data_IF_227047640260
#
_entry.id   IF_227047640260
#
_cell.length_a   1.000
_cell.length_b   1.000
_cell.length_c   1.000
_cell.angle_alpha   90.00
_cell.angle_beta   90.00
_cell.angle_gamma   90.00
#
_symmetry.space_group_name_H-M   'P 1'
#
loop_
_entity.id
_entity.type
_entity.pdbx_description
1 polymer ?
#
# COMPACT_ATOMS: atom_id res chain seq x y z
N UNK A 1 -28.99 -2.39 -9.71
CA UNK A 1 -28.97 -4.11 -9.56
C UNK A 1 -29.88 -3.73 -10.76
N UNK A 2 -29.17 -5.44 -11.94
CA UNK A 2 -29.87 -5.74 -13.05
C UNK A 2 -31.05 -6.92 -12.74
N UNK A 3 -32.39 -6.86 -12.54
CA UNK A 3 -33.22 -7.64 -12.51
C UNK A 3 -33.85 -8.45 -13.52
N UNK A 4 -33.73 -9.60 -13.44
CA UNK A 4 -34.23 -10.32 -14.92
C UNK A 4 -35.65 -9.94 -14.79
N UNK A 5 -36.06 -9.29 -16.23
CA UNK A 5 -37.68 -8.93 -16.14
C UNK A 5 -38.65 -10.22 -16.24
N UNK A 6 -38.13 -11.50 -16.44
CA UNK A 6 -38.78 -12.77 -16.48
C UNK A 6 -39.20 -12.83 -14.23
N UNK A 7 -40.51 -13.11 -14.80
CA UNK A 7 -40.68 -13.12 -13.20
C UNK A 7 -40.19 -14.60 -12.18
N UNK A 8 -40.20 -15.55 -13.17
CA UNK A 8 -39.95 -16.97 -12.84
C UNK A 8 -38.26 -16.71 -12.85
N UNK A 9 -38.06 -16.18 -13.46
CA UNK A 9 -36.11 -16.66 -13.42
C UNK A 9 -35.51 -15.90 -12.37
N UNK A 10 -36.19 -14.70 -11.58
CA UNK A 10 -35.12 -14.56 -10.21
C UNK A 10 -33.79 -14.04 -10.17
N UNK A 11 -33.40 -14.16 -11.08
CA UNK A 11 -31.63 -13.72 -11.49
C UNK A 11 -31.40 -12.07 -11.13
N UNK A 12 -30.56 -12.04 -10.09
CA UNK A 12 -29.89 -10.34 -9.93
C UNK A 12 -28.83 -10.44 -9.96
N UNK A 13 -28.35 -9.38 -11.27
CA UNK A 13 -26.90 -8.82 -11.12
C UNK A 13 -26.70 -7.82 -10.66
N UNK A 14 -25.23 -7.64 -10.25
CA UNK A 14 -25.10 -6.05 -9.13
C UNK A 14 -24.30 -5.36 -10.40
N UNK A 15 -24.86 -4.44 -10.75
CA UNK A 15 -24.24 -3.60 -11.35
C UNK A 15 -22.43 -2.89 -10.67
N UNK A 16 -22.27 -2.73 -9.36
CA UNK A 16 -21.40 -1.98 -8.87
C UNK A 16 -21.28 -2.73 -7.47
N UNK A 17 -19.85 -2.75 -7.15
CA UNK A 17 -19.69 -3.24 -6.31
C UNK A 17 -18.97 -2.09 -5.35
N UNK A 18 -18.82 -1.83 -4.23
CA UNK A 18 -17.88 -0.97 -3.47
C UNK A 18 -16.73 -2.01 -2.85
N UNK A 19 -15.45 -1.46 -3.42
CA UNK A 19 -14.14 -2.29 -3.09
C UNK A 19 -13.40 -1.90 -1.83
N UNK A 20 -12.57 -2.50 -1.17
CA UNK A 20 -11.22 -1.51 -0.16
C UNK A 20 -10.04 -0.99 -0.78
N UNK A 21 -10.50 -1.25 -2.38
CA UNK A 21 -9.42 -0.13 -2.76
C UNK A 21 -9.53 0.99 -2.47
N UNK A 22 -8.16 1.64 -2.50
CA UNK A 22 -8.20 2.93 -2.46
C UNK A 22 -7.76 4.48 -3.70
N UNK A 23 -8.30 4.98 -4.15
CA UNK A 23 -8.16 5.73 -5.32
C UNK A 23 -6.43 6.60 -4.57
N UNK A 24 -5.89 6.58 -5.67
CA UNK A 24 -3.91 7.16 -5.81
C UNK A 24 -4.22 8.67 -5.23
N UNK A 25 -5.51 9.44 -5.89
CA UNK A 25 -5.65 10.80 -5.70
C UNK A 25 -6.49 11.67 -4.70
N UNK A 26 -7.02 10.73 -4.20
CA UNK A 26 -8.24 11.41 -2.89
C UNK A 26 -8.52 10.32 -2.07
N UNK A 27 -7.55 8.92 -1.81
CA UNK A 27 -7.51 7.71 -0.80
C UNK A 27 -9.07 7.25 -0.39
N UNK A 28 -9.97 7.79 -1.32
CA UNK A 28 -11.55 7.51 -0.77
C UNK A 28 -11.40 6.42 -1.82
N UNK A 29 -12.67 4.73 -1.00
CA UNK A 29 -12.91 3.94 -1.17
C UNK A 29 -13.71 4.27 -3.24
N UNK A 30 -13.03 2.80 -3.70
CA UNK A 30 -13.60 2.60 -5.00
C UNK A 30 -14.66 2.20 -5.44
N UNK A 31 -15.43 2.27 -5.99
CA UNK A 31 -16.62 1.33 -7.14
C UNK A 31 -16.04 0.31 -8.21
N UNK A 32 -16.18 -0.90 -7.98
CA UNK A 32 -15.52 -1.53 -9.34
C UNK A 32 -17.01 -1.97 -10.06
N UNK A 33 -16.86 -1.57 -11.17
CA UNK A 33 -17.82 -1.85 -12.34
C UNK A 33 -17.57 -2.80 -13.58
N UNK A 34 -18.27 -3.32 -14.13
CA UNK A 34 -18.74 -4.35 -15.28
C UNK A 34 -18.21 -5.64 -14.22
N UNK A 35 -18.15 -6.92 -15.84
CA UNK A 35 -18.14 -8.43 -15.60
C UNK A 35 -16.99 -8.62 -16.17
N UNK A 36 -15.88 -9.65 -15.41
CA UNK A 36 -15.13 -10.45 -15.87
C UNK A 36 -14.21 -9.63 -15.81
N UNK A 37 -12.85 -9.65 -17.07
CA UNK A 37 -11.49 -8.95 -17.06
C UNK A 37 -11.57 -7.73 -17.45
N UNK A 38 -12.29 -7.20 -17.87
CA UNK A 38 -12.76 -5.98 -18.30
C UNK A 38 -13.22 -5.10 -16.93
N UNK A 39 -13.32 -5.54 -15.76
CA UNK A 39 -13.39 -5.23 -14.77
C UNK A 39 -12.74 -3.29 -14.62
N UNK A 40 -13.66 -1.98 -14.14
CA UNK A 40 -12.84 -0.91 -14.15
C UNK A 40 -13.15 -0.24 -12.60
N UNK A 41 -12.58 0.36 -11.60
CA UNK A 41 -12.40 0.83 -10.67
C UNK A 41 -12.29 2.11 -10.85
N UNK A 42 -14.23 2.85 -10.83
CA UNK A 42 -14.41 4.03 -10.53
C UNK A 42 -14.21 4.89 -8.81
N UNK A 43 -13.44 5.79 -9.11
CA UNK A 43 -13.66 7.17 -7.90
C UNK A 43 -14.60 8.29 -8.05
N UNK A 44 -15.28 8.37 -6.97
CA UNK A 44 -15.76 9.58 -6.87
C UNK A 44 -15.52 10.90 -7.41
N UNK A 45 -13.97 11.17 -7.45
CA UNK A 45 -13.26 12.17 -7.67
C UNK A 45 -12.89 12.28 -9.44
N UNK A 46 -13.92 11.29 -9.67
CA UNK A 46 -13.77 10.86 -11.11
C UNK A 46 -12.22 10.27 -11.70
N UNK A 47 -11.33 9.73 -10.73
CA UNK A 47 -10.26 8.75 -10.90
C UNK A 47 -10.92 7.30 -11.64
N UNK A 48 -11.04 7.07 -12.95
CA UNK A 48 -10.72 5.12 -13.23
C UNK A 48 -9.90 4.42 -13.54
N UNK A 49 -9.37 3.39 -13.09
CA UNK A 49 -8.40 2.34 -13.41
C UNK A 49 -8.88 1.05 -13.70
N UNK A 50 -8.43 0.11 -15.10
CA UNK A 50 -8.48 -0.83 -15.15
C UNK A 50 -8.32 -2.06 -13.93
N UNK A 51 -9.24 -3.54 -13.58
CA UNK A 51 -8.43 -4.34 -13.08
C UNK A 51 -7.38 -4.81 -13.12
N UNK A 52 -6.82 -5.09 -14.37
CA UNK A 52 -5.26 -5.40 -14.50
C UNK A 52 -4.04 -4.24 -14.25
N UNK A 53 -4.25 -2.92 -13.97
CA UNK A 53 -3.81 -1.97 -14.08
C UNK A 53 -3.55 -1.60 -12.40
N UNK A 54 -4.61 -1.59 -12.08
CA UNK A 54 -4.60 -1.83 -10.44
C UNK A 54 -4.17 -3.21 -9.71
N UNK A 55 -4.13 -4.58 -10.45
CA UNK A 55 -3.48 -5.38 -9.78
C UNK A 55 -1.38 -5.03 -9.69
N UNK A 56 -1.79 -4.38 -11.08
CA UNK A 56 0.20 -4.39 -11.55
C UNK A 56 0.42 -3.42 -10.79
N UNK A 57 -0.68 -2.28 -10.13
CA UNK A 57 0.18 -1.18 -9.39
C UNK A 57 0.30 -1.76 -7.67
N UNK A 58 -0.45 -2.56 -7.42
CA UNK A 58 -0.41 -2.70 -5.99
C UNK A 58 0.08 -4.19 -5.58
N UNK A 59 0.88 -4.79 -6.67
CA UNK A 59 2.11 -5.58 -6.79
C UNK A 59 2.79 -5.16 -6.69
N UNK A 60 3.39 -3.92 -7.66
CA UNK A 60 4.62 -2.88 -7.48
C UNK A 60 4.60 -2.16 -5.63
N UNK A 61 3.57 -2.08 -5.46
CA UNK A 61 3.53 -0.97 -4.55
C UNK A 61 3.85 -1.96 -3.57
N UNK A 62 2.99 -3.31 -2.77
CA UNK A 62 3.68 -4.08 -1.91
C UNK A 62 5.12 -4.15 -1.52
N UNK A 63 5.58 -4.01 -2.61
CA UNK A 63 7.34 -4.23 -2.59
C UNK A 63 8.44 -3.10 -2.09
N UNK A 64 7.44 -1.91 -2.06
CA UNK A 64 8.18 -0.40 -2.03
C UNK A 64 8.16 0.39 -0.64
N UNK A 65 7.05 -0.48 0.10
CA UNK A 65 7.03 -0.01 1.68
C UNK A 65 7.78 -1.31 2.47
N UNK A 66 9.12 -0.57 2.78
CA UNK A 66 9.95 -2.10 3.97
C UNK A 66 8.77 -1.55 5.11
N UNK A 67 9.08 -2.94 5.88
CA UNK A 67 7.88 -3.17 6.96
C UNK A 67 8.66 -2.01 8.19
N UNK A 68 8.06 -1.40 9.09
CA UNK A 68 8.42 -0.87 10.41
C UNK A 68 9.68 -2.47 10.78
N UNK A 69 9.06 -3.56 10.84
CA UNK A 69 10.11 -4.52 11.89
C UNK A 69 11.63 -4.44 10.83
N UNK A 70 11.41 -4.64 9.64
CA UNK A 70 12.44 -4.46 8.73
C UNK A 70 13.53 -3.27 9.05
N UNK A 71 12.80 -2.48 9.35
CA UNK A 71 13.27 -1.09 9.83
C UNK A 71 13.74 -0.99 10.89
N UNK A 72 12.69 -1.42 11.82
CA UNK A 72 13.70 -1.83 13.41
C UNK A 72 14.59 -2.78 13.34
N UNK A 73 14.77 -3.89 12.86
CA UNK A 73 15.58 -4.77 12.54
C UNK A 73 16.63 -4.32 12.33
N UNK A 74 16.82 -3.85 11.25
CA UNK A 74 17.86 -2.79 10.77
C UNK A 74 18.66 -1.94 11.92
N UNK A 75 18.05 -1.04 12.24
CA UNK A 75 18.33 0.05 13.41
C UNK A 75 19.16 -0.78 14.51
N UNK A 76 18.38 -1.98 14.52
CA UNK A 76 18.89 -3.03 15.80
C UNK A 76 20.96 -3.35 15.06
N UNK A 77 20.61 -3.84 14.14
CA UNK A 77 21.81 -4.27 13.49
C UNK A 77 23.15 -2.98 13.50
N UNK A 78 22.60 -2.03 12.85
CA UNK A 78 23.35 -0.97 13.23
C UNK A 78 24.14 -0.68 14.39
N UNK A 79 23.34 -0.66 15.69
CA UNK A 79 23.62 -0.29 16.79
C UNK A 79 24.33 -1.47 17.63
N UNK A 80 24.53 -2.83 17.01
CA UNK A 80 24.90 -4.22 17.67
C UNK A 80 26.40 -4.41 16.46
N UNK A 81 26.39 -3.85 15.31
CA UNK A 81 28.03 -3.58 14.81
C UNK A 81 28.51 -2.31 15.09
N UNK A 82 29.54 -2.62 16.00
CA UNK A 82 30.27 -1.85 16.75
C UNK A 82 30.48 -0.59 16.10
N UNK A 83 30.83 0.49 16.42
CA UNK A 83 31.32 1.50 15.75
C UNK A 83 32.39 1.43 15.36
N UNK A 84 32.45 1.54 13.61
CA UNK A 84 33.73 2.07 13.07
C UNK A 84 35.18 2.47 13.28
N UNK A 85 34.29 3.72 14.52
CA UNK A 85 35.80 4.76 14.98
C UNK A 85 35.45 4.34 16.51
N UNK A 86 36.46 3.15 17.10
CA UNK A 86 36.95 2.87 17.98
C UNK A 86 38.09 4.24 18.75
N UNK A 87 39.07 4.48 17.35
CA UNK A 87 40.07 5.42 17.65
C UNK A 87 39.75 6.71 18.49
N UNK A 88 38.67 7.38 17.19
CA UNK A 88 38.17 8.72 17.98
C UNK A 88 37.37 8.76 18.67
N UNK A 89 36.63 7.87 18.94
CA UNK A 89 35.86 7.99 20.31
C UNK A 89 35.94 7.89 21.63
N UNK A 90 37.48 6.27 21.69
CA UNK A 90 38.33 6.72 22.81
C UNK A 90 39.68 7.96 22.98
N UNK A 91 39.85 9.01 22.08
CA UNK A 91 40.15 10.05 21.96
C UNK A 91 39.52 11.02 22.75
N UNK A 92 37.91 10.92 21.70
CA UNK A 92 36.81 12.12 22.65
C UNK A 92 36.48 11.53 24.18
N UNK A 93 36.70 10.13 24.38
CA UNK A 93 36.50 9.99 25.99
C UNK A 93 37.57 10.00 26.73
N UNK A 94 38.74 10.52 25.86
CA UNK A 94 40.06 10.94 27.47
C UNK A 94 39.92 12.69 26.94
N UNK A 95 39.16 13.19 26.36
CA UNK A 95 39.30 14.23 26.39
C UNK A 95 38.48 15.03 27.84
N UNK A 96 38.83 15.37 29.30
CA UNK A 96 38.61 16.20 29.87
C UNK A 96 38.26 17.73 29.51
N UNK A 97 36.74 18.06 29.72
CA UNK A 97 36.78 19.72 29.67
C UNK A 97 36.89 20.04 30.77
N UNK A 98 37.46 20.99 31.20
CA UNK A 98 38.21 21.48 32.15
C UNK A 98 37.64 23.25 31.71
N UNK A 99 36.46 23.21 32.16
CA UNK A 99 35.67 24.70 32.29
C UNK A 99 34.23 24.32 33.08
#
# INVERSE_FOLDING_TARGET
>A
MLVCQDRECGHKKSVSRVTNARCPQCHKKMEMRGQGEAQTFTCKCGFHEKLSSYNKRRGQNKNQKVSKNEVSNYMKKQNKEEPINTALADALAKLKFDK
#
